data_IF_771270122288
#
_entry.id   IF_771270122288
#
_cell.length_a   1.000
_cell.length_b   1.000
_cell.length_c   1.000
_cell.angle_alpha   90.00
_cell.angle_beta   90.00
_cell.angle_gamma   90.00
#
_symmetry.space_group_name_H-M   'P 1'
#
loop_
_entity.id
_entity.type
_entity.pdbx_description
1 polymer ?
#
# COMPACT_ATOMS: atom_id res chain seq x y z
N UNK A 1 -15.12 14.55 -1.20
CA UNK A 1 -15.00 14.03 0.10
C UNK A 1 -16.57 14.88 1.33
N UNK A 2 -17.46 14.25 1.70
CA UNK A 2 -18.71 14.53 2.47
C UNK A 2 -17.45 15.50 4.00
N UNK A 3 -16.67 14.73 4.35
CA UNK A 3 -16.12 15.64 5.77
C UNK A 3 -15.65 16.94 5.63
N UNK A 4 -14.73 16.97 4.50
CA UNK A 4 -13.76 18.26 4.28
C UNK A 4 -14.82 19.15 3.46
N UNK A 5 -15.87 18.81 3.36
CA UNK A 5 -16.69 19.39 2.82
C UNK A 5 -17.86 20.33 3.79
N UNK A 6 -18.22 18.70 4.71
CA UNK A 6 -19.07 19.50 6.03
C UNK A 6 -18.19 19.10 7.66
N UNK A 7 -17.54 19.54 7.97
CA UNK A 7 -16.42 19.37 9.20
C UNK A 7 -17.73 18.95 9.87
N UNK A 8 -17.08 17.94 11.01
CA UNK A 8 -17.85 17.94 12.33
C UNK A 8 -17.84 18.84 13.48
N UNK A 9 -19.06 18.91 13.85
CA UNK A 9 -19.03 19.99 14.93
C UNK A 9 -18.02 19.81 16.21
N UNK A 10 -17.28 19.92 16.81
CA UNK A 10 -16.60 19.47 18.43
C UNK A 10 -17.71 18.52 19.07
N UNK A 11 -18.68 18.73 19.07
CA UNK A 11 -19.47 17.99 20.26
C UNK A 11 -19.80 16.39 19.30
N UNK A 12 -19.67 16.41 18.39
CA UNK A 12 -19.93 15.25 17.06
C UNK A 12 -18.22 14.63 17.24
N UNK A 13 -17.19 15.70 16.72
CA UNK A 13 -16.09 14.76 16.81
C UNK A 13 -15.94 14.10 18.36
N UNK A 14 -16.04 14.26 19.52
CA UNK A 14 -15.94 13.88 20.48
C UNK A 14 -17.18 12.82 20.72
N UNK A 15 -18.30 12.46 20.41
CA UNK A 15 -18.65 11.70 20.14
C UNK A 15 -18.56 10.18 19.29
N UNK A 16 -17.85 10.69 18.20
CA UNK A 16 -17.33 9.85 16.89
C UNK A 16 -15.99 8.98 17.87
N UNK A 17 -15.31 9.90 18.51
CA UNK A 17 -13.63 9.54 19.30
C UNK A 17 -14.49 8.46 20.46
N UNK A 18 -15.54 8.43 20.98
CA UNK A 18 -16.38 7.74 22.03
C UNK A 18 -16.41 6.33 21.62
N UNK A 19 -17.59 6.54 20.10
CA UNK A 19 -17.86 5.13 19.61
C UNK A 19 -16.54 4.53 19.23
N UNK A 20 -15.23 4.98 18.66
CA UNK A 20 -14.48 4.38 18.28
C UNK A 20 -13.69 3.62 19.86
N UNK A 21 -13.65 4.38 20.88
CA UNK A 21 -13.02 4.13 21.87
C UNK A 21 -13.81 2.59 22.30
N UNK A 22 -15.02 2.93 22.72
CA UNK A 22 -16.15 1.45 22.62
C UNK A 22 -15.53 0.56 22.03
N UNK A 23 -15.73 0.84 20.65
CA UNK A 23 -15.14 -0.78 19.91
C UNK A 23 -14.17 -0.82 20.00
N UNK A 24 -13.07 -0.21 20.65
CA UNK A 24 -11.57 -0.69 20.54
C UNK A 24 -11.69 -1.42 22.18
N UNK A 25 -12.79 -1.24 22.77
CA UNK A 25 -12.77 -1.57 24.24
C UNK A 25 -13.01 -3.14 24.18
N UNK A 26 -14.21 -2.93 23.04
CA UNK A 26 -15.56 -4.51 22.81
C UNK A 26 -14.20 -5.33 21.91
N UNK A 27 -13.53 -5.05 20.91
CA UNK A 27 -12.50 -5.69 20.61
C UNK A 27 -11.26 -6.53 21.41
N UNK A 28 -10.71 -5.35 22.15
CA UNK A 28 -9.51 -5.92 23.35
C UNK A 28 -10.44 -7.25 24.52
N UNK A 29 -11.88 -6.87 24.31
CA UNK A 29 -12.19 -8.01 25.25
C UNK A 29 -12.71 -9.17 24.63
N UNK A 30 -13.02 -9.28 23.32
CA UNK A 30 -13.15 -10.58 22.80
C UNK A 30 -12.03 -10.99 22.44
N UNK A 31 -11.31 -10.63 22.20
CA UNK A 31 -9.48 -10.89 22.19
C UNK A 31 -8.87 -11.88 22.97
N UNK A 32 -9.18 -10.86 24.20
CA UNK A 32 -9.25 -11.88 25.56
C UNK A 32 -9.51 -13.32 25.90
N UNK A 33 -10.67 -13.14 25.55
CA UNK A 33 -11.16 -14.51 25.57
C UNK A 33 -10.75 -15.53 24.50
N UNK A 34 -10.76 -15.59 23.22
CA UNK A 34 -9.69 -15.88 22.33
C UNK A 34 -8.77 -16.10 22.80
N UNK A 35 -7.53 -15.16 22.89
CA UNK A 35 -5.99 -15.55 23.03
C UNK A 35 -6.18 -16.42 24.51
N UNK A 36 -6.72 -15.89 25.13
CA UNK A 36 -6.82 -17.49 26.59
C UNK A 36 -7.17 -18.54 26.44
N UNK A 37 -8.26 -18.61 25.72
CA UNK A 37 -8.40 -19.99 25.62
C UNK A 37 -7.40 -20.94 24.66
N UNK A 38 -7.32 -20.44 23.50
CA UNK A 38 -6.31 -20.79 22.66
C UNK A 38 -5.06 -20.76 22.92
N UNK A 39 -4.36 -20.27 23.77
CA UNK A 39 -2.63 -20.19 24.54
C UNK A 39 -2.85 -21.32 25.39
N UNK A 40 -3.76 -21.64 25.94
CA UNK A 40 -4.18 -22.88 26.88
C UNK A 40 -3.70 -24.47 25.59
N UNK A 41 -4.91 -24.21 25.02
CA UNK A 41 -5.34 -25.24 24.13
C UNK A 41 -4.17 -26.31 23.26
N UNK A 42 -3.08 -24.77 22.90
CA UNK A 42 -2.23 -25.10 22.22
C UNK A 42 -1.26 -24.11 22.16
N UNK A 43 0.23 -24.73 22.84
CA UNK A 43 1.36 -23.82 23.87
C UNK A 43 2.63 -23.42 23.00
N UNK A 44 2.10 -24.05 21.35
CA UNK A 44 3.12 -23.96 19.93
C UNK A 44 2.41 -22.34 19.09
N UNK A 45 1.72 -22.07 19.54
CA UNK A 45 0.70 -21.40 18.82
C UNK A 45 1.70 -19.74 18.45
N UNK A 46 1.71 -19.21 17.66
CA UNK A 46 2.14 -17.34 17.42
C UNK A 46 0.80 -17.10 16.93
N UNK A 47 0.63 -15.94 18.06
CA UNK A 47 -0.65 -14.90 17.96
C UNK A 47 -0.20 -13.58 17.36
N UNK A 48 -1.04 -13.14 15.92
CA UNK A 48 -0.92 -11.74 15.65
C UNK A 48 -1.50 -10.78 15.48
N UNK A 49 -1.62 -9.58 16.09
CA UNK A 49 -2.64 -8.54 15.92
C UNK A 49 -2.07 -7.43 14.79
N UNK A 50 -2.90 -7.04 14.00
CA UNK A 50 -2.27 -6.31 12.90
C UNK A 50 -3.36 -5.16 12.65
N UNK A 51 -3.44 -3.91 11.99
CA UNK A 51 -4.32 -3.39 11.52
C UNK A 51 -4.04 -2.96 9.64
N UNK A 52 -5.08 -3.16 9.41
CA UNK A 52 -4.75 -2.84 7.59
C UNK A 52 -4.65 -1.03 7.29
N UNK A 53 -5.33 -0.87 8.27
CA UNK A 53 -5.17 0.89 7.95
C UNK A 53 -5.56 1.16 9.84
N UNK A 54 -4.95 2.84 9.80
CA UNK A 54 -5.58 3.56 11.09
C UNK A 54 -7.05 4.40 10.68
N UNK A 55 -6.69 5.38 11.30
CA UNK A 55 -8.08 6.55 10.81
C UNK A 55 -7.56 8.02 11.18
N UNK A 56 -7.95 8.48 10.67
CA UNK A 56 -8.33 9.97 11.14
C UNK A 56 -9.41 10.77 12.02
N UNK A 57 -8.68 11.06 12.95
CA UNK A 57 -9.80 11.79 13.55
C UNK A 57 -9.80 13.60 14.16
N UNK A 58 -9.73 14.28 12.54
CA UNK A 58 -9.93 15.67 12.52
C UNK A 58 -8.52 16.22 12.69
N UNK A 59 -7.50 15.51 12.60
CA UNK A 59 -6.07 16.63 12.57
C UNK A 59 -5.95 17.18 11.65
N UNK A 60 -6.07 17.10 10.57
CA UNK A 60 -5.96 17.92 9.14
C UNK A 60 -7.37 18.24 8.89
N UNK A 61 -8.69 18.90 9.24
CA UNK A 61 -9.84 18.58 9.15
C UNK A 61 -10.49 17.77 7.90
N UNK A 62 -9.76 16.43 8.60
CA UNK A 62 -10.19 15.12 7.73
C UNK A 62 -10.15 13.94 8.48
N UNK A 63 -11.65 13.50 8.21
CA UNK A 63 -12.08 12.82 9.50
C UNK A 63 -12.01 10.52 8.38
N UNK A 64 -11.76 9.93 8.94
CA UNK A 64 -11.94 8.51 8.63
C UNK A 64 -10.77 7.74 7.60
N UNK A 65 -10.65 7.17 6.74
CA UNK A 65 -9.73 5.87 6.04
C UNK A 65 -9.64 6.37 4.77
N UNK A 66 -9.09 6.03 3.72
CA UNK A 66 -8.21 5.48 2.46
C UNK A 66 -8.05 6.76 2.03
N UNK A 67 -8.05 7.52 2.25
CA UNK A 67 -7.81 9.02 1.35
C UNK A 67 -7.18 9.78 1.23
N UNK A 68 -6.17 9.53 2.45
CA UNK A 68 -4.90 10.56 2.54
C UNK A 68 -3.98 9.34 3.05
N UNK A 69 -2.75 9.62 2.85
CA UNK A 69 -1.31 8.71 3.38
C UNK A 69 -0.96 9.10 4.46
N UNK A 70 -1.14 9.81 5.40
CA UNK A 70 -0.57 10.59 6.48
C UNK A 70 0.06 9.43 7.85
N UNK A 71 0.50 9.92 8.60
CA UNK A 71 0.80 8.71 10.31
C UNK A 71 -0.65 7.94 10.29
N UNK A 72 -1.91 9.40 10.71
CA UNK A 72 -2.79 8.69 11.23
C UNK A 72 -3.47 7.30 10.46
N UNK A 73 -3.07 7.56 9.14
CA UNK A 73 -3.74 5.83 8.10
C UNK A 73 -2.82 5.43 7.92
N UNK A 74 -1.15 4.77 8.28
CA UNK A 74 -0.35 4.04 7.42
C UNK A 74 0.64 3.36 8.54
N UNK A 75 0.17 4.21 10.13
CA UNK A 75 1.17 3.67 11.32
C UNK A 75 0.24 3.13 12.01
N UNK A 76 -0.01 1.87 11.96
CA UNK A 76 -1.11 0.67 12.49
C UNK A 76 -0.44 0.00 13.45
N UNK A 77 -0.88 -0.74 14.50
CA UNK A 77 -0.43 -1.55 15.29
C UNK A 77 -0.22 -3.06 14.39
N UNK A 78 1.26 -3.46 15.03
CA UNK A 78 1.28 -4.71 14.77
C UNK A 78 2.41 -5.37 15.80
N UNK A 79 1.47 -6.45 16.18
CA UNK A 79 1.99 -6.79 17.69
C UNK A 79 2.03 -8.56 17.69
N UNK A 80 3.06 -9.22 17.81
CA UNK A 80 2.93 -10.89 17.95
C UNK A 80 3.66 -11.01 19.45
N UNK A 81 2.93 -12.40 19.46
CA UNK A 81 3.45 -13.03 20.96
C UNK A 81 3.20 -14.73 20.84
N UNK A 82 3.84 -15.50 21.76
CA UNK A 82 3.40 -16.76 21.57
C UNK A 82 4.95 -17.72 21.90
N UNK A 83 4.67 -18.60 20.98
CA UNK A 83 5.92 -19.79 21.26
C UNK A 83 6.63 -19.18 20.09
N UNK A 84 8.75 -19.23 20.83
CA UNK A 84 9.91 -18.81 20.17
C UNK A 84 9.45 -17.12 19.82
N UNK A 85 8.53 -16.15 20.10
CA UNK A 85 8.79 -15.28 20.05
C UNK A 85 9.35 -14.09 21.80
N UNK A 86 10.39 -13.30 21.36
CA UNK A 86 11.00 -12.81 22.79
C UNK A 86 10.56 -11.27 22.64
N UNK A 87 10.20 -10.89 24.19
CA UNK A 87 9.50 -9.29 24.18
C UNK A 87 10.55 -8.27 23.68
N UNK A 88 10.19 -7.74 22.85
CA UNK A 88 11.00 -6.52 22.78
C UNK A 88 10.03 -5.15 21.41
N UNK A 89 10.66 -4.30 21.22
CA UNK A 89 10.01 -3.44 20.15
C UNK A 89 11.14 -3.13 19.28
N UNK A 90 10.65 -3.64 17.99
CA UNK A 90 11.06 -3.68 16.89
C UNK A 90 10.98 -2.06 16.32
N UNK A 91 11.89 -1.24 16.34
CA UNK A 91 12.37 0.31 16.03
C UNK A 91 11.96 0.77 14.40
N UNK A 92 12.56 -0.61 13.88
CA UNK A 92 12.94 -0.50 12.44
C UNK A 92 11.87 -0.71 11.80
N UNK A 93 11.39 0.56 11.03
CA UNK A 93 9.64 0.83 9.99
C UNK A 93 9.86 -0.92 8.98
N UNK A 94 8.63 -1.21 9.45
CA UNK A 94 8.08 -2.52 9.04
C UNK A 94 7.10 -2.18 8.46
N UNK A 95 6.09 -2.85 7.31
CA UNK A 95 5.20 -2.86 6.31
C UNK A 95 4.27 -3.82 6.54
N UNK A 96 3.06 -4.02 6.27
CA UNK A 96 2.02 -4.69 6.37
C UNK A 96 2.42 -6.14 4.97
N UNK A 97 3.28 -5.56 4.09
CA UNK A 97 4.02 -6.64 2.84
C UNK A 97 5.05 -7.57 3.83
N UNK A 98 5.68 -7.48 5.06
CA UNK A 98 6.61 -8.05 5.90
C UNK A 98 5.74 -9.17 6.12
N UNK A 99 4.40 -9.13 6.43
CA UNK A 99 4.15 -10.17 7.32
C UNK A 99 4.04 -11.14 6.55
N UNK A 100 3.47 -11.71 5.29
CA UNK A 100 3.26 -12.73 4.30
C UNK A 100 4.43 -13.76 5.05
N UNK A 101 5.93 -12.99 4.19
CA UNK A 101 7.15 -13.33 4.28
C UNK A 101 7.53 -14.05 6.00
N UNK A 102 7.49 -13.36 7.21
CA UNK A 102 7.68 -13.34 8.20
C UNK A 102 6.50 -14.55 9.16
N UNK A 103 5.40 -14.82 8.62
CA UNK A 103 4.85 -15.76 8.98
C UNK A 103 4.98 -17.28 8.46
N UNK A 104 4.96 -16.95 7.04
CA UNK A 104 5.78 -18.26 6.55
C UNK A 104 7.14 -18.39 6.99
N UNK A 105 7.94 -18.27 7.07
CA UNK A 105 9.45 -18.32 7.80
C UNK A 105 9.38 -18.68 9.72
N UNK A 106 8.18 -17.90 10.65
CA UNK A 106 7.73 -18.80 11.83
C UNK A 106 7.01 -20.00 11.20
N UNK A 107 6.10 -20.65 10.23
CA UNK A 107 5.65 -22.08 10.13
C UNK A 107 7.06 -22.41 9.65
N UNK A 108 7.56 -22.53 9.03
CA UNK A 108 9.05 -23.67 8.91
C UNK A 108 9.08 -23.27 7.05
N UNK A 109 7.94 -22.51 6.53
CA UNK A 109 8.10 -22.68 4.87
C UNK A 109 8.62 -21.24 4.08
N UNK A 110 8.62 -20.76 3.06
CA UNK A 110 8.94 -19.83 2.02
C UNK A 110 7.70 -19.60 1.66
N UNK A 111 7.76 -18.03 1.07
CA UNK A 111 6.39 -17.26 0.65
C UNK A 111 7.39 -15.88 -0.29
N UNK A 112 7.25 -15.78 -1.23
CA UNK A 112 8.08 -15.08 -2.09
C UNK A 112 7.61 -15.55 -4.06
N UNK A 113 8.32 -14.96 -5.13
CA UNK A 113 8.99 -13.72 -4.96
C UNK A 113 8.10 -12.57 -4.57
N UNK A 114 8.13 -11.97 -3.56
CA UNK A 114 7.49 -10.82 -3.13
C UNK A 114 8.07 -9.55 -2.45
N UNK A 115 7.54 -8.72 -2.49
CA UNK A 115 8.29 -7.81 -1.74
C UNK A 115 8.85 -7.33 -0.45
N UNK A 116 7.83 -8.06 0.52
CA UNK A 116 7.56 -8.38 1.77
C UNK A 116 9.23 -8.68 2.42
N UNK A 117 9.41 -8.44 3.25
CA UNK A 117 11.23 -8.38 3.69
C UNK A 117 10.74 -9.40 5.36
N UNK A 118 11.09 -10.57 5.45
CA UNK A 118 10.90 -11.28 6.56
C UNK A 118 11.44 -10.62 8.09
N UNK A 119 10.56 -10.69 8.87
CA UNK A 119 11.24 -10.37 10.38
C UNK A 119 11.30 -11.23 11.66
N UNK A 120 10.96 -12.30 10.79
CA UNK A 120 11.54 -13.72 12.33
C UNK A 120 12.74 -13.51 12.93
N UNK A 121 13.61 -13.08 12.37
CA UNK A 121 14.81 -12.56 13.06
C UNK A 121 14.62 -12.11 14.05
N UNK A 122 14.34 -10.99 13.75
CA UNK A 122 14.34 -9.79 14.72
C UNK A 122 13.16 -10.23 15.90
N UNK A 123 12.02 -10.89 15.63
CA UNK A 123 10.70 -11.67 16.52
C UNK A 123 11.87 -12.60 17.42
N UNK A 124 12.74 -13.47 17.15
CA UNK A 124 13.95 -14.14 17.56
C UNK A 124 15.13 -13.55 18.75
N UNK A 125 15.13 -12.26 18.69
CA UNK A 125 16.51 -11.36 19.17
C UNK A 125 17.60 -10.88 18.53
N UNK A 126 17.29 -11.82 17.11
CA UNK A 126 18.48 -11.13 16.18
C UNK A 126 18.25 -9.74 15.16
N UNK A 127 19.40 -9.70 14.23
CA UNK A 127 18.84 -8.37 13.80
C UNK A 127 17.78 -8.25 12.81
N UNK A 128 16.91 -6.87 13.11
CA UNK A 128 15.70 -6.01 12.70
C UNK A 128 15.49 -6.23 10.85
N UNK A 129 16.92 -5.94 10.34
CA UNK A 129 16.99 -5.86 8.82
C UNK A 129 16.79 -4.41 7.93
N UNK A 130 16.59 -4.05 6.91
CA UNK A 130 16.91 -3.20 6.40
C UNK A 130 15.20 -2.87 6.74
N UNK A 131 15.09 -0.83 6.83
CA UNK A 131 13.59 -0.94 6.89
C UNK A 131 12.53 -1.09 5.60
N UNK A 132 11.70 -1.24 5.74
CA UNK A 132 10.35 -1.72 4.54
C UNK A 132 9.64 -0.38 4.41
N UNK A 133 8.47 -0.73 4.16
CA UNK A 133 7.19 -0.11 4.31
C UNK A 133 7.27 1.67 3.19
N UNK A 134 8.17 1.56 2.62
CA UNK A 134 8.79 3.15 1.79
C UNK A 134 7.62 3.05 0.99
N UNK A 135 7.20 2.45 0.14
CA UNK A 135 6.02 2.95 -0.80
C UNK A 135 4.27 2.68 0.08
N UNK A 136 3.34 3.60 -0.04
CA UNK A 136 2.20 3.27 -0.03
C UNK A 136 1.02 4.20 -1.10
N UNK A 137 -0.33 3.75 -1.58
CA UNK A 137 -0.98 4.03 -2.23
C UNK A 137 -2.58 3.95 -1.75
N UNK A 138 -3.18 5.10 -2.67
CA UNK A 138 -4.60 4.85 -2.60
C UNK A 138 -5.43 5.56 -3.67
N UNK A 139 -6.50 4.36 -4.72
CA UNK A 139 -7.26 4.96 -5.22
C UNK A 139 -8.79 4.87 -4.89
N UNK A 140 -9.02 4.78 -3.41
CA UNK A 140 -10.32 4.81 -2.38
C UNK A 140 -10.94 6.12 -2.63
N UNK A 141 -12.48 6.33 -2.64
CA UNK A 141 -13.26 7.44 -2.87
C UNK A 141 -12.51 8.34 -3.86
N UNK A 142 -12.50 8.08 -4.73
CA UNK A 142 -11.73 8.91 -6.07
C UNK A 142 -10.67 9.43 -5.93
N UNK A 143 -9.67 9.09 -5.09
CA UNK A 143 -8.51 9.78 -4.54
C UNK A 143 -7.44 9.29 -5.90
N UNK A 144 -6.24 9.59 -6.01
CA UNK A 144 -4.86 9.05 -6.57
C UNK A 144 -3.85 9.36 -5.67
N UNK A 145 -3.20 9.06 -4.82
CA UNK A 145 -2.13 9.35 -3.94
C UNK A 145 -1.30 7.98 -4.23
N UNK A 146 0.24 8.72 -3.88
CA UNK A 146 1.04 8.03 -3.89
C UNK A 146 1.71 8.34 -3.06
N UNK A 147 2.63 7.84 -1.92
CA UNK A 147 3.61 7.96 -0.73
C UNK A 147 4.76 7.30 -0.87
N UNK A 148 5.93 8.25 -1.23
CA UNK A 148 7.37 7.47 -1.12
C UNK A 148 8.06 7.85 0.35
N UNK A 149 8.00 7.00 1.15
CA UNK A 149 8.85 7.06 2.36
C UNK A 149 10.62 7.21 1.99
N UNK A 150 11.77 8.02 2.09
CA UNK A 150 13.03 8.08 1.87
C UNK A 150 13.59 9.05 3.56
N UNK A 151 13.98 8.06 4.57
CA UNK A 151 14.07 8.41 5.50
C UNK A 151 15.34 9.88 5.65
N UNK A 152 14.87 10.92 6.42
CA UNK A 152 13.62 11.50 7.06
C UNK A 152 12.19 11.65 6.97
N UNK A 153 12.13 11.71 5.14
CA UNK A 153 11.00 12.17 4.57
C UNK A 153 9.95 11.14 3.97
N UNK A 154 8.98 11.64 4.29
CA UNK A 154 7.76 11.45 3.27
C UNK A 154 6.98 12.34 2.37
N UNK A 155 7.09 11.80 1.38
CA UNK A 155 6.49 12.76 0.06
C UNK A 155 4.74 12.03 -0.42
N UNK A 156 4.01 12.48 -0.37
CA UNK A 156 2.62 12.22 -0.76
C UNK A 156 2.62 13.31 -2.35
N UNK A 157 2.34 12.02 -3.37
CA UNK A 157 1.88 12.92 -4.18
C UNK A 157 0.38 12.47 -4.49
N UNK A 158 -0.71 13.06 -4.88
CA UNK A 158 -1.41 13.74 -5.26
C UNK A 158 -1.61 13.96 -7.38
N UNK A 159 -1.75 12.37 -7.59
CA UNK A 159 -1.80 12.51 -9.09
C UNK A 159 -2.69 12.88 -9.66
N UNK A 160 -4.37 13.15 -9.12
CA UNK A 160 -5.22 13.42 -9.80
C UNK A 160 -5.24 15.31 -10.21
N UNK A 161 -4.75 15.91 -8.59
CA UNK A 161 -4.86 17.04 -7.92
C UNK A 161 -2.96 17.83 -8.43
N UNK A 162 -2.85 17.34 -9.15
CA UNK A 162 -1.31 17.46 -9.41
C UNK A 162 -0.35 18.02 -8.46
N UNK A 163 -0.46 17.94 -7.03
CA UNK A 163 0.20 18.36 -5.78
C UNK A 163 0.85 16.92 -4.94
N UNK A 164 2.06 18.02 -4.67
CA UNK A 164 2.99 17.07 -3.73
C UNK A 164 3.17 17.92 -2.66
N UNK A 165 3.10 17.17 -1.33
CA UNK A 165 3.46 17.53 0.20
C UNK A 165 4.42 16.52 0.66
N UNK A 166 5.14 17.13 1.06
CA UNK A 166 6.51 16.74 1.39
C UNK A 166 6.92 16.94 3.09
N UNK A 167 7.32 16.12 3.73
CA UNK A 167 7.14 16.03 5.50
C UNK A 167 8.80 15.28 6.10
N UNK A 168 8.90 15.88 7.07
CA UNK A 168 10.30 15.50 7.68
C UNK A 168 9.47 14.80 9.11
N UNK A 169 9.40 13.27 9.18
CA UNK A 169 9.18 12.48 9.60
C UNK A 169 9.74 12.69 11.58
N UNK A 170 11.12 13.11 11.06
CA UNK A 170 12.02 12.89 12.29
C UNK A 170 11.65 13.84 13.44
N UNK A 171 11.54 15.32 12.78
CA UNK A 171 11.34 16.90 13.29
C UNK A 171 9.65 16.80 13.59
N UNK A 172 8.99 16.29 12.70
CA UNK A 172 7.32 16.36 13.04
C UNK A 172 6.71 15.07 12.72
N UNK A 173 6.87 14.14 13.49
CA UNK A 173 6.36 12.79 13.31
C UNK A 173 4.91 12.96 13.29
N UNK A 174 3.80 14.04 13.67
CA UNK A 174 2.51 14.14 12.97
C UNK A 174 2.40 14.72 11.68
N UNK A 175 3.67 15.09 10.59
CA UNK A 175 3.73 15.35 9.52
C UNK A 175 2.79 16.87 9.12
N UNK A 176 2.38 17.96 9.80
CA UNK A 176 1.72 18.88 9.85
C UNK A 176 2.18 19.86 9.25
N UNK A 177 3.70 19.92 9.17
CA UNK A 177 3.87 21.13 8.10
C UNK A 177 4.89 20.73 7.02
N UNK A 178 3.79 21.21 5.89
CA UNK A 178 4.32 20.43 4.88
C UNK A 178 5.89 21.28 3.84
N UNK A 179 6.63 20.73 3.99
CA UNK A 179 8.41 21.44 3.56
C UNK A 179 7.75 21.38 2.10
N UNK A 180 7.10 21.08 1.10
CA UNK A 180 7.26 21.06 -0.28
C UNK A 180 7.48 22.40 -1.06
N UNK A 181 6.77 23.21 -0.61
CA UNK A 181 6.93 24.49 -1.03
C UNK A 181 8.68 24.80 -1.10
N UNK A 182 9.04 25.10 0.37
CA UNK A 182 10.73 25.29 0.82
C UNK A 182 11.59 24.36 0.03
N UNK A 183 11.70 23.10 -0.38
CA UNK A 183 12.62 22.02 -0.59
C UNK A 183 11.97 21.50 -1.89
N UNK A 184 12.07 22.19 -3.17
CA UNK A 184 11.86 21.89 -4.35
C UNK A 184 12.98 20.61 -4.74
N UNK A 185 14.20 20.98 -4.68
CA UNK A 185 15.17 20.00 -4.87
C UNK A 185 14.84 18.66 -4.73
N UNK A 186 14.73 18.34 -3.21
CA UNK A 186 13.99 17.05 -2.23
C UNK A 186 12.86 16.54 -3.24
N UNK A 187 11.86 17.28 -3.58
CA UNK A 187 10.77 16.76 -4.01
C UNK A 187 10.85 16.43 -5.61
N UNK A 188 11.95 16.94 -6.18
CA UNK A 188 12.34 16.46 -7.58
C UNK A 188 13.48 15.28 -7.39
N UNK A 189 14.34 15.25 -6.44
CA UNK A 189 14.99 14.14 -6.01
C UNK A 189 13.98 12.71 -5.94
N UNK A 190 12.86 13.40 -4.82
CA UNK A 190 12.02 11.96 -4.56
C UNK A 190 11.17 11.62 -5.53
N UNK A 191 10.74 12.47 -6.39
CA UNK A 191 10.22 11.90 -7.33
C UNK A 191 10.86 11.16 -8.22
N UNK A 192 12.32 11.28 -9.09
CA UNK A 192 13.11 10.17 -9.66
C UNK A 192 12.91 8.90 -9.24
N UNK A 193 12.91 9.35 -7.59
CA UNK A 193 13.01 7.50 -6.62
C UNK A 193 11.54 7.13 -6.99
N UNK A 194 10.66 7.64 -6.62
CA UNK A 194 9.91 7.26 -6.83
C UNK A 194 9.50 6.41 -8.17
N UNK A 195 9.65 7.48 -9.18
CA UNK A 195 9.62 6.92 -11.01
C UNK A 195 10.51 5.53 -11.05
N UNK A 196 11.77 5.23 -10.49
CA UNK A 196 12.60 4.01 -10.44
C UNK A 196 12.03 2.75 -10.02
N UNK A 197 11.30 3.57 -8.37
CA UNK A 197 10.68 2.05 -7.68
C UNK A 197 9.67 1.70 -8.21
N UNK A 198 8.66 2.13 -8.94
CA UNK A 198 7.23 2.33 -9.53
C UNK A 198 7.52 1.67 -11.13
N UNK A 199 8.63 1.46 -11.42
CA UNK A 199 8.84 1.59 -13.00
C UNK A 199 8.14 1.77 -14.09
N UNK A 200 8.62 1.72 -15.45
CA UNK A 200 7.89 2.30 -16.49
C UNK A 200 7.60 1.14 -17.41
N UNK A 201 7.05 0.53 -17.00
CA UNK A 201 6.56 -1.03 -17.60
C UNK A 201 5.83 -0.87 -18.82
N UNK A 202 4.84 0.47 -18.98
CA UNK A 202 4.17 0.47 -20.29
C UNK A 202 5.29 1.20 -21.66
N UNK A 203 5.47 0.78 -23.09
CA UNK A 203 5.76 1.41 -23.86
C UNK A 203 4.81 1.54 -25.10
N UNK A 204 4.95 2.67 -25.68
CA UNK A 204 3.95 3.31 -26.84
C UNK A 204 5.05 2.85 -28.02
N UNK A 205 4.85 2.28 -28.97
CA UNK A 205 5.59 2.03 -30.24
C UNK A 205 5.21 3.59 -31.33
N UNK A 206 3.99 3.69 -31.56
CA UNK A 206 3.76 4.18 -32.41
C UNK A 206 2.84 5.67 -31.70
N UNK A 207 2.95 6.57 -32.35
CA UNK A 207 1.78 8.12 -31.35
C UNK A 207 0.44 7.65 -32.39
N UNK A 208 -0.38 7.85 -30.86
CA UNK A 208 -1.60 7.28 -30.43
C UNK A 208 -2.58 8.12 -29.18
N UNK A 209 -3.72 8.19 -29.38
CA UNK A 209 -4.64 8.88 -29.11
C UNK A 209 -5.03 7.71 -27.50
N UNK A 210 -4.64 7.77 -26.66
CA UNK A 210 -4.59 7.34 -25.41
C UNK A 210 -5.82 7.48 -24.31
N UNK A 211 -6.17 6.39 -24.14
CA UNK A 211 -7.56 6.81 -23.12
C UNK A 211 -7.34 5.82 -22.16
N UNK A 212 -7.90 6.00 -20.99
CA UNK A 212 -7.32 5.49 -19.38
C UNK A 212 -8.04 6.15 -18.07
N UNK A 213 -8.81 4.56 -17.11
CA UNK A 213 -9.50 5.62 -16.33
C UNK A 213 -8.32 5.62 -15.01
N UNK A 214 -7.18 5.76 -15.40
CA UNK A 214 -5.98 6.27 -14.02
C UNK A 214 -5.61 7.31 -14.33
N UNK A 215 -4.03 7.77 -13.96
CA UNK A 215 -2.47 8.72 -14.18
C UNK A 215 -2.02 7.83 -14.58
N UNK A 216 -1.66 8.22 -15.84
CA UNK A 216 -0.24 8.04 -16.69
C UNK A 216 0.88 8.83 -16.00
N UNK A 217 1.84 8.52 -15.88
CA UNK A 217 3.26 9.28 -14.83
C UNK A 217 4.37 8.52 -16.35
N UNK A 218 4.51 9.67 -17.12
CA UNK A 218 5.43 9.44 -17.92
C UNK A 218 7.01 9.40 -17.60
N UNK A 219 8.33 9.39 -18.04
CA UNK A 219 9.63 8.98 -17.98
C UNK A 219 10.02 10.72 -17.48
N UNK A 220 9.52 11.40 -17.96
CA UNK A 220 10.13 12.77 -18.08
C UNK A 220 9.05 13.62 -16.34
N UNK A 221 8.24 12.91 -15.85
CA UNK A 221 7.53 13.41 -15.06
C UNK A 221 5.75 13.81 -14.85
N UNK A 222 5.30 14.22 -16.31
CA UNK A 222 4.46 14.40 -16.98
C UNK A 222 3.67 13.17 -16.38
N UNK A 223 1.62 14.22 -15.90
CA UNK A 223 0.95 13.32 -15.52
C UNK A 223 -0.23 13.52 -16.69
N UNK A 224 -0.84 12.48 -17.09
CA UNK A 224 -1.92 12.58 -18.19
C UNK A 224 -3.09 11.88 -17.31
N UNK A 225 -4.47 12.10 -17.62
CA UNK A 225 -5.42 11.50 -17.60
C UNK A 225 -7.00 11.68 -18.60
N UNK A 226 -7.60 10.99 -18.39
CA UNK A 226 -8.77 10.67 -19.55
C UNK A 226 -7.86 10.43 -21.04
N UNK A 227 -8.70 11.41 -21.41
CA UNK A 227 -7.84 10.87 -22.88
C UNK A 227 -6.73 12.28 -23.56
N UNK A 228 -6.02 11.64 -24.01
CA UNK A 228 -4.62 12.49 -24.81
C UNK A 228 -4.20 11.54 -26.22
N UNK A 229 -2.92 12.80 -26.37
CA UNK A 229 -1.93 12.27 -27.73
C UNK A 229 -0.95 11.66 -26.97
N UNK A 230 -0.32 10.70 -27.28
CA UNK A 230 1.46 10.29 -26.56
C UNK A 230 1.71 10.44 -27.67
N UNK A 231 3.33 10.41 -27.81
CA UNK A 231 4.18 10.41 -29.15
C UNK A 231 4.86 8.70 -29.11
N UNK A 232 5.49 8.39 -29.83
CA UNK A 232 5.97 6.90 -30.02
C UNK A 232 7.33 7.03 -29.28
N UNK A 233 7.85 5.90 -28.48
CA UNK A 233 8.94 5.79 -27.85
C UNK A 233 8.50 6.08 -26.03
N UNK A 234 7.50 7.03 -26.15
CA UNK A 234 7.08 7.12 -24.80
C UNK A 234 6.92 5.91 -23.68
N UNK A 235 7.72 5.75 -22.61
CA UNK A 235 7.65 4.69 -21.54
C UNK A 235 6.87 6.04 -20.09
N UNK A 236 6.06 4.68 -19.73
CA UNK A 236 5.27 5.07 -18.64
C UNK A 236 4.50 4.16 -17.40
N UNK A 237 4.33 4.87 -16.52
CA UNK A 237 3.78 4.11 -15.58
C UNK A 237 2.10 4.26 -15.72
N UNK A 238 1.52 3.36 -15.17
CA UNK A 238 -0.16 3.78 -15.26
C UNK A 238 -0.62 3.75 -13.79
N UNK A 239 -1.49 4.81 -13.29
CA UNK A 239 -1.61 3.69 -11.92
C UNK A 239 -3.23 4.05 -11.72
N UNK A 240 -3.69 3.71 -10.53
CA UNK A 240 -3.17 2.70 -9.76
C UNK A 240 -2.98 1.38 -10.82
N UNK A 241 -2.58 0.00 -10.45
CA UNK A 241 -1.69 -1.04 -11.01
C UNK A 241 -2.97 -1.51 -12.10
N UNK A 242 -4.01 -1.33 -11.42
CA UNK A 242 -5.01 -1.93 -12.06
C UNK A 242 -5.98 -1.06 -12.63
N UNK A 243 -5.29 0.22 -13.32
CA UNK A 243 -6.33 1.20 -14.12
C UNK A 243 -6.11 0.56 -15.50
N UNK A 244 -7.06 0.71 -16.28
CA UNK A 244 -7.13 0.11 -17.89
C UNK A 244 -6.44 1.66 -18.74
N UNK A 245 -6.14 1.07 -20.04
CA UNK A 245 -5.65 2.08 -20.92
C UNK A 245 -6.01 1.38 -22.81
N UNK A 246 -6.14 1.72 -23.19
CA UNK A 246 -6.51 1.64 -24.68
C UNK A 246 -5.75 2.76 -25.75
N UNK A 247 -5.44 2.39 -26.64
CA UNK A 247 -4.69 3.27 -27.62
C UNK A 247 -5.00 3.05 -28.78
N UNK A 248 -5.58 4.31 -29.56
CA UNK A 248 -6.26 3.83 -30.82
C UNK A 248 -7.11 3.51 -30.92
N UNK A 249 -7.59 2.31 -31.18
CA UNK A 249 -8.91 1.68 -31.16
C UNK A 249 -8.68 0.38 -30.36
N UNK A 250 -7.10 0.22 -30.10
CA UNK A 250 -6.62 -1.22 -29.28
C UNK A 250 -7.19 -1.26 -27.45
N UNK A 251 -7.40 -2.16 -27.45
CA UNK A 251 -7.51 -2.61 -25.54
C UNK A 251 -9.03 -2.55 -25.44
N UNK A 252 -9.37 -2.47 -24.27
CA UNK A 252 -8.76 -2.12 -22.95
C UNK A 252 -7.81 -3.57 -22.55
N UNK A 253 -6.82 -2.65 -22.05
CA UNK A 253 -5.85 -3.51 -21.63
C UNK A 253 -5.04 -3.38 -19.59
N UNK A 254 -5.30 -3.83 -19.23
CA UNK A 254 -4.81 -4.04 -17.30
C UNK A 254 -4.03 -4.51 -17.19
N UNK A 255 -2.64 -4.59 -16.20
CA UNK A 255 -1.20 -4.90 -15.98
C UNK A 255 -1.99 -5.76 -15.07
N UNK A 256 -2.30 -5.51 -13.89
CA UNK A 256 -3.48 -6.36 -13.30
C UNK A 256 -4.71 -6.87 -13.10
N UNK A 257 -4.95 -8.44 -13.28
CA UNK A 257 -6.21 -9.04 -13.22
C UNK A 257 -7.08 -8.90 -14.99
N UNK A 258 -6.02 -8.13 -15.63
CA UNK A 258 -6.96 -8.23 -17.36
C UNK A 258 -5.73 -8.67 -18.48
N UNK A 259 -6.35 -8.48 -19.50
CA UNK A 259 -5.66 -7.97 -20.61
C UNK A 259 -4.32 -7.77 -20.81
N UNK A 260 -3.28 -8.04 -21.61
CA UNK A 260 -2.37 -7.49 -21.69
C UNK A 260 -2.44 -7.24 -23.52
N UNK A 261 -1.39 -6.17 -23.81
CA UNK A 261 -1.06 -6.13 -25.36
C UNK A 261 -0.80 -7.69 -26.34
N UNK A 262 -0.70 -7.54 -27.50
CA UNK A 262 -0.13 -8.57 -28.11
C UNK A 262 1.17 -7.63 -28.69
N UNK A 263 1.92 -8.67 -29.59
CA UNK A 263 3.41 -8.13 -29.99
C UNK A 263 2.95 -7.67 -30.83
N UNK A 264 2.07 -7.16 -31.55
CA UNK A 264 1.73 -6.31 -32.65
C UNK A 264 0.80 -5.16 -32.11
N UNK A 265 0.75 -5.11 -31.51
CA UNK A 265 -0.47 -3.72 -30.66
C UNK A 265 0.69 -2.55 -30.63
N UNK A 266 -0.61 -1.30 -30.53
CA UNK A 266 0.47 -0.03 -30.04
C UNK A 266 1.43 0.03 -29.19
N UNK A 267 0.86 -0.33 -27.71
CA UNK A 267 1.21 -0.61 -26.80
C UNK A 267 2.11 -1.82 -26.53
N UNK A 268 3.30 -2.20 -25.44
CA UNK A 268 3.65 -2.95 -24.73
C UNK A 268 3.51 -3.01 -23.41
N UNK A 269 3.25 -4.08 -22.57
CA UNK A 269 3.95 -4.43 -20.99
C UNK A 269 5.17 -5.47 -20.95
N UNK A 270 6.51 -4.54 -20.54
CA UNK A 270 7.83 -4.95 -19.82
C UNK A 270 7.43 -5.36 -18.70
N UNK A 271 6.33 -5.06 -17.67
CA UNK A 271 6.27 -5.55 -16.66
C UNK A 271 6.11 -7.03 -16.06
N UNK A 272 6.07 -7.24 -14.49
CA UNK A 272 5.98 -8.26 -14.30
C UNK A 272 4.10 -8.77 -14.15
N UNK A 273 3.96 -9.86 -14.92
CA UNK A 273 2.59 -10.17 -14.97
C UNK A 273 2.13 -10.74 -13.51
N UNK A 274 1.20 -9.80 -13.06
CA UNK A 274 0.33 -10.60 -12.07
C UNK A 274 -0.98 -10.46 -12.37
N UNK A 275 -1.05 -12.00 -12.56
CA UNK A 275 -1.93 -12.94 -12.96
C UNK A 275 -2.24 -13.65 -11.81
N UNK A 276 -3.55 -13.30 -11.28
CA UNK A 276 -3.94 -13.60 -9.80
C UNK A 276 -4.33 -15.19 -10.36
N UNK A 277 -4.84 -15.93 -11.54
CA UNK A 277 -5.14 -16.91 -11.56
C UNK A 277 -3.50 -17.95 -12.16
N UNK A 278 -2.65 -17.24 -12.06
CA UNK A 278 -0.89 -17.88 -12.73
C UNK A 278 -0.59 -18.12 -11.51
N UNK A 279 -1.06 -18.12 -10.11
CA UNK A 279 -0.83 -19.27 -9.21
C UNK A 279 -1.17 -20.37 -9.33
N UNK A 280 -0.56 -21.28 -9.67
CA UNK A 280 -0.45 -22.89 -10.20
C UNK A 280 -0.71 -23.11 -8.54
N UNK A 281 -1.51 -23.36 -8.15
CA UNK A 281 -1.80 -24.24 -6.83
C UNK A 281 -1.90 -25.76 -7.68
N UNK A 282 -0.59 -26.34 -6.86
CA UNK A 282 -0.51 -28.16 -7.33
C UNK A 282 -1.85 -28.79 -6.69
N UNK A 283 -2.17 -29.55 -6.48
CA UNK A 283 -3.81 -30.66 -6.68
C UNK A 283 -3.42 -30.49 -4.73
N UNK A 284 -2.65 -30.60 -4.27
CA UNK A 284 -2.05 -31.38 -3.10
C UNK A 284 -2.63 -29.57 -2.24
N UNK A 285 -2.11 -28.04 -2.99
CA UNK A 285 -2.52 -27.15 -2.58
C UNK A 285 -3.99 -26.69 -2.37
N UNK A 286 -4.90 -27.34 -3.45
CA UNK A 286 -6.01 -27.19 -3.68
C UNK A 286 -6.94 -28.20 -2.79
N UNK A 287 -6.15 -29.15 -2.89
CA UNK A 287 -6.98 -30.21 -1.90
C UNK A 287 -6.87 -29.40 -0.40
N UNK A 288 -6.07 -29.08 -0.11
CA UNK A 288 -5.39 -28.30 1.48
C UNK A 288 -6.41 -27.17 1.24
N UNK A 289 -6.41 -26.43 0.54
CA UNK A 289 -7.79 -25.01 0.85
C UNK A 289 -8.93 -25.05 0.53
N UNK A 290 -9.78 -26.36 -0.18
CA UNK A 290 -10.84 -26.63 0.15
C UNK A 290 -11.25 -27.47 1.15
N UNK A 291 -9.78 -28.66 1.32
CA UNK A 291 -10.02 -28.48 3.20
C UNK A 291 -10.46 -28.12 4.47
N UNK A 292 -9.85 -26.86 4.27
CA UNK A 292 -9.71 -25.38 5.05
C UNK A 292 -11.29 -24.47 4.73
N UNK A 293 -11.98 -24.66 3.20
CA UNK A 293 -13.12 -23.69 3.14
C UNK A 293 -12.83 -22.55 2.30
N UNK A 294 -11.62 -22.37 1.62
CA UNK A 294 -11.03 -21.23 0.72
C UNK A 294 -11.14 -21.45 -0.50
N UNK A 295 -11.32 -22.48 -0.90
CA UNK A 295 -11.22 -22.99 -2.39
C UNK A 295 -12.92 -23.64 -2.69
N UNK A 296 -13.87 -23.32 -3.60
CA UNK A 296 -15.32 -24.62 -4.28
C UNK A 296 -14.73 -25.10 -5.05
#
# INVERSE_FOLDING_TARGET
FHYQRNPLTPERLEQEIGQYDEEIAYVDHVLRDFCTTWAQSRPNTVFVLVSDHGEEFGERGSWGHGHTLTPEQLRVPWIMWGAGIRPTVIETRVGLEDLAPTLATLAGTRFGPFAGIDRASALKGGAAGEPGAALASTSRRNTMKIRLHQPPHDMIADLRARTVQLYDLDQDPAALRNLGPEAQDRVVGMWGQMLRRIGLPWVLHEAAAIQTDGVLISADGRLFSGEFDLEAGVRFALWPLDAKVTAGAEGPWQAVGGALPGAEALLEYEGARINARALELSEEERERLRSLGYAN
#
